data_IF_255718228420
#
_entry.id   IF_255718228420
#
_cell.length_a   1.000
_cell.length_b   1.000
_cell.length_c   1.000
_cell.angle_alpha   90.00
_cell.angle_beta   90.00
_cell.angle_gamma   90.00
#
_symmetry.space_group_name_H-M   'P 1'
#
loop_
_entity.id
_entity.type
_entity.pdbx_description
1 polymer ?
#
# COMPACT_ATOMS: atom_id res chain seq x y z
N UNK A 1 -0.40 -1.65 -20.88
CA UNK A 1 -0.15 -0.39 -19.97
C UNK A 1 0.98 -0.42 -18.62
N UNK A 2 1.09 -0.14 -18.19
CA UNK A 2 2.51 -0.51 -17.24
C UNK A 2 2.34 0.29 -16.04
N UNK A 3 2.64 -0.16 -14.89
CA UNK A 3 3.06 0.17 -13.30
C UNK A 3 3.95 0.88 -12.98
N UNK A 4 4.16 2.23 -12.55
CA UNK A 4 5.30 2.37 -11.64
C UNK A 4 4.53 2.48 -10.33
N UNK A 5 5.58 1.78 -9.66
CA UNK A 5 5.59 2.45 -8.81
C UNK A 5 6.34 3.02 -7.70
N UNK A 6 6.49 4.29 -7.30
CA UNK A 6 7.62 5.16 -6.86
C UNK A 6 7.08 5.40 -5.54
N UNK A 7 7.88 4.63 -4.73
CA UNK A 7 7.92 4.22 -3.12
C UNK A 7 8.94 3.41 -2.17
N UNK A 8 8.40 2.89 -1.25
CA UNK A 8 9.28 2.75 -0.24
C UNK A 8 10.08 1.37 -0.08
N UNK A 9 11.37 1.68 0.26
CA UNK A 9 11.81 0.50 0.14
C UNK A 9 12.54 0.40 1.92
N UNK A 10 12.12 -0.81 2.27
CA UNK A 10 12.14 -0.78 3.95
C UNK A 10 12.99 -2.05 4.40
N UNK A 11 14.00 -1.91 4.95
CA UNK A 11 14.73 -3.16 6.17
C UNK A 11 13.88 -3.44 7.52
N UNK A 12 12.67 -3.81 7.63
CA UNK A 12 12.16 -4.11 8.93
C UNK A 12 12.84 -5.09 9.80
N UNK A 13 13.63 -4.28 11.40
CA UNK A 13 13.73 -5.12 12.21
C UNK A 13 13.00 -5.59 13.71
N UNK A 14 12.52 -6.27 13.35
CA UNK A 14 11.77 -6.77 14.50
C UNK A 14 12.26 -7.37 15.40
N UNK A 15 11.63 -7.20 16.77
CA UNK A 15 12.42 -7.43 17.95
C UNK A 15 11.47 -7.84 18.65
N UNK A 16 11.58 -9.49 19.15
CA UNK A 16 10.86 -10.11 20.48
C UNK A 16 11.28 -9.25 21.67
N UNK A 17 9.92 -8.66 22.65
CA UNK A 17 10.48 -7.99 24.09
C UNK A 17 9.08 -8.59 24.72
N UNK A 18 9.34 -8.47 26.24
CA UNK A 18 8.52 -8.78 27.12
C UNK A 18 7.33 -7.10 27.27
N UNK A 19 7.79 -6.37 27.10
CA UNK A 19 7.44 -5.03 26.92
C UNK A 19 8.19 -4.05 26.08
N UNK A 20 7.25 -2.94 25.75
CA UNK A 20 7.72 -1.87 24.63
C UNK A 20 9.24 -1.28 26.01
N UNK A 21 10.38 -0.87 25.87
CA UNK A 21 11.21 -0.15 26.21
C UNK A 21 11.16 1.21 26.88
N UNK A 22 11.01 1.44 27.96
CA UNK A 22 10.59 2.48 29.14
C UNK A 22 11.79 3.56 28.58
N UNK A 23 11.72 4.99 28.90
CA UNK A 23 12.87 6.28 29.35
C UNK A 23 13.88 5.33 29.96
N UNK A 24 15.40 5.67 29.82
CA UNK A 24 16.01 5.12 30.83
C UNK A 24 16.61 3.77 31.30
N UNK A 25 15.40 2.76 30.50
CA UNK A 25 15.68 1.19 30.55
C UNK A 25 16.64 0.59 29.73
N UNK A 26 17.43 -0.55 29.82
CA UNK A 26 17.82 -0.98 28.86
C UNK A 26 17.16 -2.56 28.65
N UNK A 27 16.76 -3.19 27.72
CA UNK A 27 15.93 -4.72 27.71
C UNK A 27 16.53 -5.03 26.85
N UNK A 28 16.60 -6.55 27.37
CA UNK A 28 16.99 -7.73 26.41
C UNK A 28 15.77 -7.78 25.81
N UNK A 29 16.33 -8.04 24.12
CA UNK A 29 15.16 -8.82 22.63
C UNK A 29 15.74 -9.96 23.38
N UNK A 30 14.16 -11.19 23.33
CA UNK A 30 14.41 -12.57 22.95
C UNK A 30 14.95 -12.71 21.85
N UNK A 31 14.35 -12.41 20.71
CA UNK A 31 14.53 -12.82 19.68
C UNK A 31 14.47 -11.26 18.57
N UNK A 32 15.64 -11.80 17.35
CA UNK A 32 15.76 -10.86 16.41
C UNK A 32 14.85 -11.44 14.64
N UNK A 33 14.63 -10.73 14.20
CA UNK A 33 14.49 -11.13 12.23
C UNK A 33 14.21 -9.88 11.70
N UNK A 34 14.64 -10.33 10.85
CA UNK A 34 14.99 -8.94 9.75
C UNK A 34 13.87 -8.94 8.15
N UNK A 35 12.86 -8.29 7.48
CA UNK A 35 12.36 -8.64 6.47
C UNK A 35 12.13 -7.24 5.74
N UNK A 36 12.01 -7.69 4.64
CA UNK A 36 11.72 -7.13 3.50
C UNK A 36 10.65 -6.13 3.58
N UNK A 37 10.63 -5.05 3.59
CA UNK A 37 9.09 -4.14 3.77
C UNK A 37 9.42 -2.85 3.43
N UNK A 38 8.68 -1.91 3.65
CA UNK A 38 7.89 -0.69 3.08
C UNK A 38 6.68 -0.74 2.40
N UNK A 39 5.88 -0.01 2.49
CA UNK A 39 4.16 0.46 1.06
C UNK A 39 4.83 -0.21 -0.03
N UNK A 40 6.00 0.82 -0.83
CA UNK A 40 6.14 0.91 -2.12
C UNK A 40 6.42 -0.54 -2.16
N UNK A 41 7.32 -1.80 -1.28
CA UNK A 41 8.08 -2.63 -1.74
C UNK A 41 6.56 -3.69 -1.79
N UNK A 42 5.91 -3.61 -0.77
CA UNK A 42 4.62 -4.19 -0.73
C UNK A 42 4.11 -4.10 -1.42
N UNK A 43 3.75 -2.71 -2.00
CA UNK A 43 2.22 -2.59 -3.33
C UNK A 43 2.78 -3.08 -4.75
N UNK A 44 3.85 -2.84 -4.64
CA UNK A 44 4.42 -3.24 -6.11
C UNK A 44 4.72 -4.85 -6.12
N UNK A 45 4.62 -5.44 -5.03
CA UNK A 45 4.64 -7.07 -5.26
C UNK A 45 3.46 -7.52 -5.58
N UNK A 46 2.62 -6.80 -4.66
CA UNK A 46 1.06 -7.33 -4.73
C UNK A 46 0.58 -6.91 -6.17
N UNK A 47 0.39 -5.98 -6.34
CA UNK A 47 0.20 -5.43 -8.13
C UNK A 47 0.76 -6.76 -9.31
N UNK A 48 1.92 -6.91 -8.98
CA UNK A 48 2.90 -7.76 -9.65
C UNK A 48 1.89 -9.34 -9.30
N UNK A 49 1.82 -9.78 -8.43
CA UNK A 49 1.21 -10.94 -7.90
C UNK A 49 -0.46 -11.15 -8.63
N UNK A 50 -1.15 -9.63 -8.71
CA UNK A 50 -2.25 -9.72 -9.22
C UNK A 50 -2.32 -9.56 -10.99
N UNK A 51 -1.27 -9.84 -11.16
CA UNK A 51 -1.07 -9.65 -12.59
C UNK A 51 -0.71 -8.38 -13.64
N UNK A 52 -0.01 -7.50 -12.96
CA UNK A 52 0.62 -6.40 -13.56
C UNK A 52 1.80 -6.14 -13.91
N UNK A 53 1.56 -5.71 -15.21
CA UNK A 53 2.94 -5.39 -15.19
C UNK A 53 4.12 -4.18 -14.27
N UNK A 54 5.13 -4.38 -13.08
CA UNK A 54 5.07 -3.51 -12.20
C UNK A 54 6.77 -3.15 -12.47
N UNK A 55 7.11 -1.96 -12.52
CA UNK A 55 8.20 -1.29 -12.08
C UNK A 55 8.44 -0.70 -10.92
N UNK A 56 9.27 -0.74 -10.16
CA UNK A 56 9.63 -0.11 -9.09
C UNK A 56 10.39 0.75 -9.30
N UNK A 57 10.83 1.86 -9.31
CA UNK A 57 11.40 3.62 -8.76
C UNK A 57 11.45 3.21 -7.59
N UNK A 58 12.39 3.87 -7.10
CA UNK A 58 12.68 4.26 -5.53
C UNK A 58 14.70 4.48 -5.44
N UNK A 59 15.06 4.72 -4.09
CA UNK A 59 16.49 4.67 -3.71
C UNK A 59 16.83 3.77 -2.94
N UNK A 60 17.89 3.16 -3.18
CA UNK A 60 17.99 1.74 -2.25
C UNK A 60 19.50 2.14 -1.19
N UNK A 61 19.39 1.84 -0.38
CA UNK A 61 21.18 2.43 0.97
C UNK A 61 21.76 1.48 1.17
N UNK A 62 22.87 1.39 1.82
CA UNK A 62 23.78 -0.09 2.38
C UNK A 62 22.94 -0.84 3.50
N UNK A 63 22.89 -2.31 2.42
CA UNK A 63 22.26 -3.45 3.42
C UNK A 63 21.04 -3.47 2.62
N UNK A 64 20.29 -3.06 1.31
CA UNK A 64 19.21 -3.24 0.78
C UNK A 64 19.17 -3.97 -0.32
N UNK A 65 20.11 -5.06 -0.52
CA UNK A 65 20.54 -6.05 -1.65
C UNK A 65 19.18 -7.01 -1.28
N UNK A 66 18.80 -7.38 -0.73
CA UNK A 66 17.55 -7.87 0.02
C UNK A 66 16.32 -7.59 -0.79
N UNK A 67 16.14 -6.08 -0.68
CA UNK A 67 14.64 -5.45 -1.32
C UNK A 67 14.76 -5.84 -2.57
N UNK A 68 15.54 -5.72 -3.47
CA UNK A 68 16.02 -5.90 -4.54
C UNK A 68 15.71 -7.36 -5.18
N UNK A 69 16.20 -8.43 -4.05
CA UNK A 69 15.83 -9.61 -4.59
C UNK A 69 14.49 -10.03 -4.55
N UNK A 70 13.78 -9.59 -3.59
CA UNK A 70 12.82 -9.34 -3.36
C UNK A 70 11.83 -9.51 -4.45
N UNK A 71 11.95 -7.68 -4.78
CA UNK A 71 11.15 -7.68 -6.18
C UNK A 71 11.22 -8.25 -7.11
N UNK A 72 12.70 -8.59 -7.50
CA UNK A 72 12.81 -9.36 -8.46
C UNK A 72 12.01 -10.59 -8.81
N UNK A 73 12.34 -11.10 -7.55
CA UNK A 73 11.73 -12.79 -6.88
C UNK A 73 10.16 -12.95 -7.59
N UNK A 74 9.23 -12.27 -7.21
CA UNK A 74 7.99 -11.61 -7.77
C UNK A 74 7.76 -11.12 -8.88
N UNK A 75 8.68 -10.69 -9.49
CA UNK A 75 8.44 -10.31 -11.25
C UNK A 75 8.34 -8.55 -11.67
N UNK A 76 9.15 -8.19 -10.44
CA UNK A 76 8.96 -6.31 -10.85
C UNK A 76 9.98 -5.79 -11.06
N UNK A 77 10.62 -5.34 -12.21
CA UNK A 77 10.97 -4.88 -12.61
C UNK A 77 11.89 -3.54 -11.57
N UNK A 78 13.20 -4.04 -11.20
CA UNK A 78 13.83 -2.88 -10.13
C UNK A 78 15.31 -2.16 -11.24
N UNK A 79 14.78 -2.12 -12.58
CA UNK A 79 16.03 -1.23 -13.10
C UNK A 79 15.87 0.31 -12.89
N UNK A 80 14.46 0.95 -12.70
CA UNK A 80 14.39 2.14 -12.08
C UNK A 80 15.21 2.29 -10.41
N UNK A 81 15.66 1.56 -9.76
CA UNK A 81 15.78 1.60 -8.83
C UNK A 81 17.88 1.91 -8.28
N UNK A 82 17.92 3.12 -7.88
CA UNK A 82 19.32 3.89 -7.84
C UNK A 82 20.06 3.28 -6.22
N UNK A 83 21.38 2.79 -6.31
CA UNK A 83 21.78 2.75 -4.81
C UNK A 83 22.72 3.86 -4.54
N UNK A 84 22.68 4.47 -3.12
CA UNK A 84 23.45 5.18 -2.58
C UNK A 84 23.99 5.17 -1.49
N UNK A 85 25.24 5.75 -0.90
CA UNK A 85 26.01 5.43 -0.38
C UNK A 85 25.49 5.98 1.33
N UNK A 86 24.19 5.52 1.62
CA UNK A 86 23.76 6.19 2.65
C UNK A 86 22.59 4.96 3.17
N UNK A 87 22.49 5.00 4.58
CA UNK A 87 21.57 3.84 5.17
C UNK A 87 20.40 3.97 4.58
N UNK A 88 19.63 2.31 4.31
CA UNK A 88 18.28 2.03 3.85
C UNK A 88 17.53 2.96 4.70
N UNK A 89 16.24 2.97 3.87
CA UNK A 89 14.80 3.04 4.92
C UNK A 89 14.59 1.75 6.01
N UNK A 90 14.45 2.38 7.15
CA UNK A 90 14.29 0.92 7.96
C UNK A 90 13.03 1.25 8.92
N UNK A 91 12.67 0.20 9.66
CA UNK A 91 12.01 -0.14 10.89
C UNK A 91 12.45 -0.59 11.93
N UNK A 92 12.37 0.05 13.16
CA UNK A 92 12.66 -0.87 14.17
C UNK A 92 11.74 -1.00 14.87
N UNK A 93 11.25 -2.33 14.98
CA UNK A 93 9.76 -2.57 15.78
C UNK A 93 9.61 -3.59 16.89
N UNK A 94 9.32 -3.38 17.79
CA UNK A 94 9.39 -4.38 19.23
C UNK A 94 7.89 -4.84 18.63
N UNK A 95 7.95 -6.11 19.33
CA UNK A 95 6.53 -6.76 19.17
C UNK A 95 6.36 -7.66 20.75
N UNK A 96 5.49 -7.66 21.52
CA UNK A 96 5.59 -8.20 22.61
C UNK A 96 4.73 -9.31 22.73
N UNK A 97 4.54 -10.32 23.39
CA UNK A 97 4.06 -12.01 23.56
C UNK A 97 2.45 -11.97 23.31
N UNK A 98 1.58 -10.80 23.47
CA UNK A 98 -0.04 -10.63 23.09
C UNK A 98 0.05 -9.88 21.72
N UNK A 99 0.95 -9.73 21.14
CA UNK A 99 1.17 -9.15 19.59
C UNK A 99 1.31 -8.05 19.51
N UNK A 100 1.17 -6.99 20.38
CA UNK A 100 1.37 -5.64 20.29
C UNK A 100 2.68 -5.12 19.68
N UNK A 101 2.35 -4.11 19.00
CA UNK A 101 3.61 -3.42 18.52
C UNK A 101 3.56 -2.05 18.58
N UNK A 102 5.51 -1.65 18.58
CA UNK A 102 5.44 -0.40 18.48
C UNK A 102 6.58 -0.33 17.44
N UNK A 103 6.56 1.11 16.54
CA UNK A 103 7.22 0.79 15.23
C UNK A 103 7.90 2.56 15.43
N UNK A 104 9.63 2.51 15.28
CA UNK A 104 9.99 3.19 15.08
C UNK A 104 10.75 3.75 13.41
N UNK A 105 10.39 4.45 12.52
CA UNK A 105 10.26 4.31 11.31
C UNK A 105 11.34 5.42 10.81
N UNK A 106 12.64 5.22 10.44
CA UNK A 106 13.95 5.78 10.09
C UNK A 106 13.76 6.23 8.17
N UNK A 107 13.21 7.32 7.37
CA UNK A 107 13.14 7.05 5.91
C UNK A 107 14.41 6.63 4.93
N UNK A 108 15.79 7.22 5.82
CA UNK A 108 17.07 6.54 5.24
C UNK A 108 17.07 7.42 3.27
N UNK A 109 17.55 6.66 2.57
CA UNK A 109 16.95 6.73 0.84
C UNK A 109 15.79 6.94 0.79
N UNK A 110 14.79 6.49 1.25
CA UNK A 110 13.36 6.96 0.58
C UNK A 110 13.01 8.28 0.71
N UNK A 111 13.48 8.96 1.43
CA UNK A 111 13.60 10.33 1.50
C UNK A 111 14.36 11.49 0.75
N UNK A 112 15.46 10.81 -0.53
CA UNK A 112 16.43 11.31 -1.18
C UNK A 112 16.54 11.60 -2.28
N UNK A 113 15.01 11.81 -2.54
CA UNK A 113 14.54 11.28 -4.18
C UNK A 113 14.74 12.73 -4.99
N UNK A 114 15.17 13.28 -6.21
CA UNK A 114 15.50 14.36 -6.34
C UNK A 114 14.49 14.67 -7.19
N UNK A 115 13.84 15.94 -7.97
CA UNK A 115 13.05 16.30 -8.91
C UNK A 115 13.94 15.94 -10.62
N UNK A 116 14.91 15.60 -10.59
CA UNK A 116 16.01 14.77 -11.69
C UNK A 116 15.81 13.59 -11.81
N UNK A 117 15.40 12.77 -10.85
CA UNK A 117 15.04 11.11 -10.73
C UNK A 117 14.05 10.96 -11.32
N UNK A 118 12.96 11.70 -10.81
CA UNK A 118 11.91 11.84 -11.04
C UNK A 118 11.42 11.92 -12.32
N UNK A 119 12.23 13.16 -12.79
CA UNK A 119 11.42 13.51 -14.43
C UNK A 119 12.08 12.66 -15.24
N UNK A 120 13.53 12.01 -14.85
CA UNK A 120 14.12 10.89 -15.85
C UNK A 120 13.48 9.44 -15.78
N UNK A 121 12.66 9.02 -14.58
CA UNK A 121 11.71 7.90 -14.01
C UNK A 121 10.66 8.15 -14.83
N UNK A 122 10.11 9.16 -14.97
CA UNK A 122 8.88 9.30 -15.88
C UNK A 122 8.61 9.65 -16.99
N UNK A 123 9.48 10.11 -17.91
CA UNK A 123 9.89 10.08 -19.14
C UNK A 123 10.04 8.73 -19.60
N UNK A 124 10.39 7.81 -19.04
CA UNK A 124 10.11 5.90 -19.68
C UNK A 124 8.76 5.52 -19.74
N UNK A 125 7.88 6.69 -19.18
CA UNK A 125 6.15 5.70 -19.36
C UNK A 125 5.38 6.65 -20.26
N UNK A 126 4.36 5.94 -20.75
CA UNK A 126 3.49 6.51 -21.57
C UNK A 126 2.17 7.17 -21.27
N UNK A 127 1.25 8.47 -22.09
CA UNK A 127 0.11 8.51 -21.63
C UNK A 127 -0.94 6.81 -21.33
N UNK A 128 -1.63 7.22 -20.39
CA UNK A 128 -2.26 5.90 -20.10
C UNK A 128 -1.83 4.82 -19.23
N UNK A 129 -0.49 4.75 -18.68
CA UNK A 129 0.54 4.15 -17.76
C UNK A 129 -0.01 4.94 -16.39
N UNK A 130 0.27 3.48 -15.23
CA UNK A 130 -0.45 4.34 -13.96
C UNK A 130 0.94 4.38 -13.10
N UNK A 131 1.09 5.81 -12.36
CA UNK A 131 1.80 5.88 -11.53
C UNK A 131 1.15 5.41 -9.99
N UNK A 132 2.07 5.09 -9.09
CA UNK A 132 1.50 4.21 -7.82
C UNK A 132 2.49 4.74 -6.68
N UNK A 133 1.60 5.57 -5.81
CA UNK A 133 2.56 6.28 -4.63
C UNK A 133 2.04 5.90 -3.32
N UNK A 134 2.99 5.72 -2.34
CA UNK A 134 2.03 6.06 -1.10
C UNK A 134 2.93 7.26 -0.23
N UNK A 135 2.77 7.40 1.06
CA UNK A 135 2.83 9.07 1.68
C UNK A 135 4.63 8.40 2.29
N UNK A 136 5.98 7.81 1.83
CA UNK A 136 6.91 7.26 2.51
C UNK A 136 7.97 7.38 1.92
N UNK A 137 7.62 8.11 0.71
CA UNK A 137 9.21 9.05 -0.40
C UNK A 137 8.73 10.36 -0.26
N UNK A 138 9.25 11.45 -0.63
CA UNK A 138 9.96 12.71 -0.40
C UNK A 138 9.09 13.23 -1.84
N UNK A 139 8.67 14.42 -1.98
CA UNK A 139 8.43 14.84 -2.98
C UNK A 139 7.47 14.20 -3.82
N UNK A 140 6.08 14.04 -3.40
CA UNK A 140 4.98 13.28 -3.53
C UNK A 140 4.25 14.14 -4.28
N UNK A 141 4.08 15.74 -4.04
CA UNK A 141 2.84 16.62 -4.78
C UNK A 141 3.73 16.96 -6.26
N UNK A 142 5.42 16.79 -6.14
CA UNK A 142 5.98 17.29 -7.75
C UNK A 142 5.47 15.38 -8.67
N UNK A 143 5.90 14.46 -7.99
CA UNK A 143 5.74 13.50 -8.69
C UNK A 143 4.28 12.95 -9.22
N UNK A 144 3.26 13.62 -8.31
CA UNK A 144 1.62 13.77 -8.99
C UNK A 144 1.43 14.37 -10.34
N UNK A 145 2.22 15.67 -9.99
CA UNK A 145 2.08 16.74 -11.08
C UNK A 145 2.40 16.74 -12.32
N UNK A 146 3.76 16.21 -12.09
CA UNK A 146 4.80 15.60 -13.10
C UNK A 146 4.11 14.37 -14.20
N UNK A 147 3.10 13.62 -13.27
CA UNK A 147 3.09 11.87 -14.04
C UNK A 147 1.55 12.37 -14.73
N UNK A 148 0.98 13.22 -13.99
CA UNK A 148 -0.40 14.04 -14.80
C UNK A 148 -0.37 14.78 -16.14
N UNK A 149 0.88 15.43 -15.73
CA UNK A 149 1.24 16.65 -17.26
C UNK A 149 1.89 15.64 -18.30
N UNK A 150 2.13 14.12 -18.03
CA UNK A 150 2.53 13.13 -19.04
C UNK A 150 1.52 12.53 -19.65
N UNK A 151 0.70 12.67 -19.05
CA UNK A 151 -0.90 11.79 -19.21
C UNK A 151 -1.16 10.43 -18.35
N UNK A 152 -0.28 10.24 -17.63
CA UNK A 152 -0.22 8.62 -16.26
C UNK A 152 -2.16 9.07 -15.50
N UNK A 153 -2.35 8.28 -15.54
CA UNK A 153 -2.80 7.72 -14.55
C UNK A 153 -2.32 7.60 -13.04
N UNK A 154 -2.88 8.56 -11.36
CA UNK A 154 -1.91 8.56 -10.54
C UNK A 154 -3.35 7.65 -9.54
N UNK A 155 -2.80 6.65 -8.90
CA UNK A 155 -2.77 5.93 -7.06
C UNK A 155 -2.52 6.45 -6.52
N UNK A 156 -2.74 7.20 -5.32
CA UNK A 156 -2.16 7.12 -3.90
C UNK A 156 -2.90 6.54 -2.89
N UNK A 157 -2.07 5.99 -1.90
CA UNK A 157 -2.54 5.75 -0.80
C UNK A 157 -1.91 6.46 0.06
N UNK A 158 -2.85 7.46 0.84
CA UNK A 158 -2.33 8.28 1.60
C UNK A 158 -1.61 7.65 3.01
N UNK A 159 -1.22 6.62 3.06
CA UNK A 159 -0.46 5.99 4.36
C UNK A 159 1.22 5.80 4.43
N UNK A 160 2.01 6.79 5.36
CA UNK A 160 1.03 6.94 6.54
C UNK A 160 0.68 8.51 6.71
N UNK A 161 -0.49 8.68 7.01
CA UNK A 161 -1.19 9.93 6.66
C UNK A 161 -0.08 11.18 7.85
N UNK A 162 -0.06 12.12 7.52
CA UNK A 162 0.86 13.46 7.64
C UNK A 162 0.29 14.61 7.96
N UNK A 163 0.20 15.57 8.57
CA UNK A 163 -0.83 16.55 8.25
C UNK A 163 -0.62 17.54 6.81
N UNK A 164 0.80 17.35 5.94
CA UNK A 164 0.93 17.84 4.78
C UNK A 164 0.05 17.47 3.87
N UNK A 165 -0.53 16.18 3.86
CA UNK A 165 -1.10 15.72 2.84
C UNK A 165 -2.66 16.13 2.97
N UNK A 166 -2.71 16.83 3.49
CA UNK A 166 -3.91 17.50 3.36
C UNK A 166 -3.57 18.89 2.38
N UNK A 167 -2.50 19.21 2.47
CA UNK A 167 -2.22 20.62 0.86
C UNK A 167 -1.38 19.40 -0.44
N UNK A 168 -1.73 17.98 -0.31
CA UNK A 168 -1.39 17.65 -1.64
C UNK A 168 -2.56 17.81 -2.52
N UNK A 169 -1.96 17.77 -4.12
CA UNK A 169 -2.94 18.23 -5.29
C UNK A 169 -3.74 16.70 -5.27
N UNK A 170 -4.56 16.53 -4.24
CA UNK A 170 -5.67 15.13 -4.55
C UNK A 170 -6.68 15.11 -5.77
N UNK A 171 -7.23 16.42 -5.89
CA UNK A 171 -7.93 16.59 -7.15
C UNK A 171 -7.37 15.95 -8.47
N UNK A 172 -6.55 15.98 -8.81
CA UNK A 172 -5.53 15.61 -9.80
C UNK A 172 -5.22 14.01 -9.92
N UNK A 173 -5.78 13.21 -9.04
CA UNK A 173 -5.33 11.76 -8.66
C UNK A 173 -6.80 10.68 -9.35
N UNK A 174 -6.36 9.60 -10.11
CA UNK A 174 -7.66 8.87 -10.42
C UNK A 174 -7.78 7.92 -9.53
N UNK A 175 -7.43 7.65 -8.02
CA UNK A 175 -7.68 6.91 -7.44
C UNK A 175 -6.94 7.26 -5.95
N UNK A 176 -7.68 7.65 -5.25
CA UNK A 176 -7.32 8.01 -3.64
C UNK A 176 -7.67 6.79 -2.67
N UNK A 177 -6.90 5.82 -2.06
CA UNK A 177 -7.00 4.71 -1.14
C UNK A 177 -6.53 5.27 0.26
N UNK A 178 -7.61 4.92 0.78
CA UNK A 178 -7.71 5.39 2.64
C UNK A 178 -7.80 4.34 3.34
N UNK A 179 -7.45 4.39 4.71
CA UNK A 179 -8.13 3.82 5.61
C UNK A 179 -8.96 5.26 6.44
N UNK A 180 -10.13 4.46 7.81
CA UNK A 180 -10.46 5.26 8.14
C UNK A 180 -10.01 6.49 9.01
N UNK A 181 -8.62 6.27 9.78
CA UNK A 181 -8.09 6.72 10.35
C UNK A 181 -7.52 7.98 9.38
N UNK A 182 -7.03 7.68 7.89
CA UNK A 182 -6.36 8.51 6.97
C UNK A 182 -7.74 9.35 6.67
N UNK A 183 -8.97 8.34 6.44
CA UNK A 183 -10.37 9.31 5.63
C UNK A 183 -10.81 10.15 6.87
N UNK A 184 -10.54 10.16 8.26
CA UNK A 184 -11.18 10.71 9.27
C UNK A 184 -10.00 11.91 9.22
N UNK A 185 -8.73 12.02 9.15
CA UNK A 185 -7.52 13.27 9.29
C UNK A 185 -7.79 13.92 8.21
N UNK A 186 -8.29 13.66 6.69
CA UNK A 186 -8.18 14.38 5.66
C UNK A 186 -9.80 15.25 5.27
N UNK A 187 -10.45 14.78 5.74
CA UNK A 187 -11.81 14.93 5.84
C UNK A 187 -12.60 15.63 7.15
N UNK A 188 -11.68 14.97 8.25
CA UNK A 188 -12.08 16.13 9.50
C UNK A 188 -13.81 15.32 10.34
N UNK A 189 -13.77 14.14 9.72
CA UNK A 189 -14.88 13.42 10.53
C UNK A 189 -14.54 12.03 10.45
N UNK A 190 -15.32 11.38 11.59
CA UNK A 190 -15.04 9.93 11.61
C UNK A 190 -16.29 8.72 10.94
N UNK A 191 -17.42 9.19 10.63
CA UNK A 191 -18.36 8.89 9.76
C UNK A 191 -17.90 8.65 8.39
N UNK A 192 -17.91 7.12 8.29
CA UNK A 192 -17.56 6.78 6.39
C UNK A 192 -17.84 7.56 5.41
N UNK A 193 -19.13 7.27 5.60
CA UNK A 193 -20.36 8.28 4.57
C UNK A 193 -19.74 9.72 4.58
N UNK A 194 -19.51 10.82 5.42
CA UNK A 194 -19.26 11.55 5.85
C UNK A 194 -17.51 11.79 5.20
N UNK A 195 -17.08 11.20 5.13
CA UNK A 195 -15.83 10.95 4.98
C UNK A 195 -15.89 11.10 3.28
N UNK A 196 -16.39 10.32 2.99
CA UNK A 196 -16.77 10.00 1.39
C UNK A 196 -16.86 10.72 0.83
N UNK A 197 -18.05 11.50 1.03
CA UNK A 197 -18.69 12.98 1.40
C UNK A 197 -18.34 13.99 1.30
N UNK A 198 -16.86 14.58 1.89
CA UNK A 198 -16.52 15.34 1.98
C UNK A 198 -14.99 15.63 1.01
N UNK A 199 -14.47 14.03 0.63
CA UNK A 199 -13.32 14.00 0.17
C UNK A 199 -14.30 14.04 -1.67
N UNK A 200 -15.66 13.78 -2.30
CA UNK A 200 -16.18 13.31 -3.32
C UNK A 200 -16.29 15.36 -3.74
N UNK A 201 -16.39 15.99 -2.60
CA UNK A 201 -16.22 17.38 -3.26
C UNK A 201 -15.26 17.61 -3.43
N UNK A 202 -14.21 17.69 -2.70
CA UNK A 202 -13.03 18.07 -2.94
C UNK A 202 -12.26 17.64 -4.09
N UNK A 203 -12.34 16.42 -4.97
CA UNK A 203 -11.92 15.60 -5.62
C UNK A 203 -12.95 14.82 -6.21
N UNK A 204 -13.82 15.56 -7.13
CA UNK A 204 -14.89 15.05 -7.67
C UNK A 204 -15.20 13.72 -8.69
N UNK A 205 -13.65 13.96 -9.73
CA UNK A 205 -13.05 12.94 -10.57
C UNK A 205 -12.17 12.08 -10.24
N UNK A 206 -11.94 12.06 -8.94
CA UNK A 206 -11.28 10.74 -8.02
C UNK A 206 -12.18 9.77 -7.56
N UNK A 207 -11.50 8.62 -8.00
CA UNK A 207 -12.49 7.19 -7.27
C UNK A 207 -11.47 7.05 -6.34
N UNK A 208 -12.33 7.24 -4.70
CA UNK A 208 -12.40 7.00 -3.69
C UNK A 208 -12.66 5.67 -2.89
N UNK A 209 -11.53 5.42 -2.58
CA UNK A 209 -11.64 3.59 -2.07
C UNK A 209 -10.98 4.07 -0.55
N UNK A 210 -12.05 3.65 0.49
CA UNK A 210 -12.60 3.56 2.08
C UNK A 210 -12.40 1.85 2.35
N UNK A 211 -11.03 1.90 2.65
CA UNK A 211 -11.10 0.36 4.23
C UNK A 211 -11.34 0.55 4.87
N UNK A 212 -12.56 -0.24 5.81
CA UNK A 212 -13.26 -0.64 7.24
C UNK A 212 -12.45 -1.45 7.61
N UNK A 213 -11.01 -1.77 7.64
CA UNK A 213 -10.51 -2.91 8.22
C UNK A 213 -11.14 -4.08 8.47
N UNK A 214 -11.95 -4.66 9.27
CA UNK A 214 -13.12 -5.85 9.62
C UNK A 214 -14.48 -5.40 9.08
N UNK A 215 -15.03 -4.27 8.50
CA UNK A 215 -16.24 -3.84 8.22
C UNK A 215 -16.03 -3.07 6.67
N UNK A 216 -15.12 -4.47 6.50
CA UNK A 216 -14.99 -4.13 4.59
C UNK A 216 -14.22 -3.14 4.17
N UNK A 217 -15.01 -2.25 2.93
CA UNK A 217 -14.77 -1.38 2.22
C UNK A 217 -15.80 -0.96 1.29
N UNK A 218 -15.26 0.45 1.00
CA UNK A 218 -16.25 0.89 -0.21
C UNK A 218 -15.36 1.93 -0.93
N UNK A 219 -16.16 1.91 -2.20
CA UNK A 219 -15.56 2.30 -3.15
C UNK A 219 -16.57 3.64 -3.26
N UNK A 220 -15.93 4.99 -3.99
CA UNK A 220 -17.22 6.03 -4.43
C UNK A 220 -16.27 6.58 -5.81
N UNK A 221 -17.04 6.73 -7.04
CA UNK A 221 -17.13 7.45 -7.98
C UNK A 221 -18.31 7.45 -8.65
N UNK A 222 -17.67 8.24 -9.75
CA UNK A 222 -18.90 8.84 -10.43
C UNK A 222 -20.33 9.49 -10.00
N UNK A 223 -20.22 9.51 -8.75
CA UNK A 223 -21.67 9.54 -8.06
C UNK A 223 -22.38 8.36 -7.43
N UNK A 224 -21.75 7.36 -8.17
CA UNK A 224 -21.87 5.90 -7.34
C UNK A 224 -21.02 5.31 -6.25
N UNK A 225 -21.75 4.71 -5.51
CA UNK A 225 -21.16 4.05 -4.24
C UNK A 225 -21.60 2.46 -4.18
N UNK A 226 -20.04 2.06 -3.84
CA UNK A 226 -20.31 0.87 -4.29
C UNK A 226 -19.79 -0.39 -2.48
N UNK A 227 -20.17 -0.83 -1.61
CA UNK A 227 -19.40 -1.47 -0.29
C UNK A 227 -19.44 -3.16 -0.75
N UNK A 228 -18.17 -3.55 -0.28
CA UNK A 228 -18.10 -4.71 0.29
C UNK A 228 -17.91 -5.62 1.70
N UNK A 229 -18.33 -6.43 2.06
CA UNK A 229 -17.94 -7.33 2.83
C UNK A 229 -15.99 -7.73 3.23
N UNK A 230 -16.20 -8.70 4.38
CA UNK A 230 -14.49 -9.36 4.44
C UNK A 230 -15.11 -10.84 4.56
N UNK A 231 -14.12 -11.41 4.03
CA UNK A 231 -14.44 -12.70 4.32
C UNK A 231 -14.17 -13.20 5.66
N UNK A 232 -14.82 -14.42 6.50
CA UNK A 232 -14.38 -14.59 7.66
C UNK A 232 -13.30 -15.54 7.92
N UNK A 233 -12.34 -15.24 8.11
CA UNK A 233 -10.91 -15.41 8.42
C UNK A 233 -10.16 -15.57 9.52
N UNK A 234 -9.48 -16.33 10.30
CA UNK A 234 -8.88 -15.75 11.46
C UNK A 234 -7.72 -15.37 11.35
N UNK A 235 -7.54 -14.47 11.60
CA UNK A 235 -6.03 -13.15 11.25
C UNK A 235 -4.82 -13.91 12.03
N UNK A 236 -3.87 -14.32 11.50
CA UNK A 236 -2.37 -14.78 11.71
C UNK A 236 -1.52 -13.33 12.15
N UNK A 237 -1.38 -12.98 10.97
CA UNK A 237 -1.28 -11.39 10.49
C UNK A 237 -1.02 -10.88 9.91
N UNK A 238 -1.51 -9.32 10.44
CA UNK A 238 -2.42 -8.26 9.29
C UNK A 238 -1.61 -7.34 8.75
N UNK A 239 -0.12 -7.48 8.78
CA UNK A 239 0.93 -6.69 7.59
C UNK A 239 0.56 -6.86 6.50
N UNK A 240 0.67 -6.07 5.59
CA UNK A 240 0.30 -5.76 4.21
C UNK A 240 -0.95 -6.27 3.86
N UNK A 241 -1.80 -6.06 4.76
CA UNK A 241 -3.51 -6.58 4.37
C UNK A 241 -3.84 -5.59 3.74
N UNK A 242 -3.59 -3.96 3.75
CA UNK A 242 -4.17 -2.64 3.26
C UNK A 242 -3.24 -2.75 1.31
N UNK A 243 -2.09 -3.06 1.68
CA UNK A 243 -1.35 -3.21 0.21
C UNK A 243 -1.69 -4.39 -0.14
N UNK A 244 -1.84 -5.45 0.09
CA UNK A 244 -2.59 -6.72 -1.12
C UNK A 244 -3.98 -6.07 -1.46
N UNK A 245 -4.98 -5.39 -0.49
CA UNK A 245 -6.38 -4.94 -1.26
C UNK A 245 -5.86 -4.01 -2.37
N UNK A 246 -4.50 -2.73 -2.50
CA UNK A 246 -4.74 -2.19 -3.32
C UNK A 246 -4.23 -2.59 -4.62
N UNK A 247 -3.54 -3.51 -4.56
CA UNK A 247 -2.37 -4.15 -5.68
C UNK A 247 -3.44 -5.05 -6.20
N UNK A 248 -4.47 -5.89 -5.49
CA UNK A 248 -5.42 -6.28 -6.22
C UNK A 248 -6.50 -5.72 -7.14
N UNK A 249 -7.02 -4.52 -6.18
CA UNK A 249 -7.76 -3.47 -6.50
C UNK A 249 -7.53 -3.03 -7.51
N UNK A 250 -6.36 -2.22 -7.88
CA UNK A 250 -5.79 -2.01 -9.43
C UNK A 250 -5.51 -3.15 -10.62
N UNK A 251 -4.94 -4.37 -10.03
CA UNK A 251 -5.15 -5.30 -10.53
C UNK A 251 -6.24 -5.39 -11.65
N UNK A 252 -7.43 -5.76 -10.93
CA UNK A 252 -8.72 -5.79 -11.05
C UNK A 252 -9.47 -4.98 -12.25
N UNK A 253 -9.34 -3.73 -11.56
CA UNK A 253 -9.73 -2.33 -12.66
C UNK A 253 -8.82 -2.17 -13.73
N UNK A 254 -7.63 -2.20 -13.77
CA UNK A 254 -6.65 -2.34 -15.06
C UNK A 254 -7.01 -3.34 -15.88
N UNK A 255 -7.41 -4.59 -15.44
CA UNK A 255 -7.36 -5.88 -16.23
C UNK A 255 -9.11 -5.89 -16.79
N UNK A 256 -10.09 -4.47 -16.11
CA UNK A 256 -11.79 -4.29 -17.13
C UNK A 256 -12.00 -4.65 -16.63
N UNK A 257 -12.09 -5.06 -15.03
CA UNK A 257 -13.31 -5.46 -13.98
C UNK A 257 -14.05 -4.61 -13.69
N UNK A 258 -15.14 -4.95 -13.06
CA UNK A 258 -15.97 -3.78 -12.47
C UNK A 258 -15.71 -3.32 -11.16
N UNK A 259 -16.33 -2.94 -10.62
CA UNK A 259 -15.46 -2.04 -9.52
C UNK A 259 -16.27 -3.05 -8.22
N UNK A 260 -17.22 -3.76 -7.99
CA UNK A 260 -18.04 -4.91 -7.06
C UNK A 260 -16.89 -6.23 -7.13
N UNK A 261 -16.81 -6.23 -8.14
CA UNK A 261 -15.52 -7.88 -8.97
C UNK A 261 -14.35 -7.54 -8.13
N UNK A 262 -13.42 -5.81 -8.42
CA UNK A 262 -12.26 -5.71 -8.13
C UNK A 262 -12.12 -5.47 -6.45
N UNK A 263 -13.14 -4.94 -5.48
CA UNK A 263 -13.63 -4.79 -4.59
C UNK A 263 -14.00 -6.28 -3.72
N UNK A 264 -14.27 -7.38 -4.53
CA UNK A 264 -14.71 -8.92 -3.82
C UNK A 264 -13.06 -9.77 -3.88
N UNK A 265 -12.89 -9.58 -5.18
CA UNK A 265 -11.36 -9.88 -5.14
C UNK A 265 -10.38 -9.42 -4.30
N UNK A 266 -9.90 -8.37 -3.94
CA UNK A 266 -9.01 -7.60 -3.15
C UNK A 266 -9.33 -8.05 -1.60
N UNK A 267 -10.99 -8.46 -1.53
CA UNK A 267 -11.45 -8.61 -0.03
C UNK A 267 -10.82 -9.87 0.30
N UNK A 268 -10.95 -10.66 -0.76
CA UNK A 268 -10.61 -12.48 -0.65
C UNK A 268 -8.97 -12.24 -0.30
N UNK A 269 -8.24 -11.65 -1.77
CA UNK A 269 -6.73 -11.45 -1.61
C UNK A 269 -6.25 -11.43 0.12
N UNK A 270 -6.75 -9.84 0.40
CA UNK A 270 -6.36 -9.40 1.93
C UNK A 270 -6.45 -10.55 2.72
N UNK A 271 -7.94 -11.12 2.87
CA UNK A 271 -8.16 -12.40 4.01
C UNK A 271 -7.01 -13.33 3.65
N UNK A 272 -6.76 -13.71 2.16
CA UNK A 272 -5.39 -15.02 2.82
C UNK A 272 -4.25 -14.64 3.14
N UNK A 273 -3.59 -13.28 2.66
CA UNK A 273 -2.38 -12.38 3.38
C UNK A 273 -2.61 -12.90 4.85
N UNK A 274 -3.32 -12.38 5.27
CA UNK A 274 -3.67 -12.00 6.99
C UNK A 274 -3.89 -13.55 7.63
N UNK A 275 -3.95 -14.38 7.06
CA UNK A 275 -3.85 -16.09 7.25
C UNK A 275 -2.44 -16.76 7.32
N UNK A 276 -1.38 -15.63 6.90
CA UNK A 276 0.19 -16.00 6.75
C UNK A 276 0.93 -15.07 7.63
N UNK A 277 1.88 -15.63 7.69
CA UNK A 277 2.96 -14.09 8.43
C UNK A 277 3.84 -13.46 7.57
N UNK A 278 4.01 -12.07 7.74
CA UNK A 278 5.51 -11.91 7.08
C UNK A 278 4.78 -10.90 6.56
N UNK A 279 4.99 -9.70 5.59
CA UNK A 279 4.61 -8.91 4.59
C UNK A 279 4.88 -9.52 3.31
N UNK A 280 5.24 -9.27 2.34
CA UNK A 280 5.30 -9.03 0.82
C UNK A 280 5.19 -10.78 0.36
N UNK A 281 5.56 -12.14 1.63
CA UNK A 281 5.64 -13.24 1.15
C UNK A 281 4.24 -13.68 1.64
N UNK A 282 3.52 -13.33 2.59
CA UNK A 282 2.11 -13.34 2.81
C UNK A 282 1.36 -13.36 1.59
N UNK A 283 1.23 -12.15 0.57
CA UNK A 283 0.76 -11.85 -0.33
C UNK A 283 0.12 -13.30 -1.16
N UNK A 284 -0.62 -13.11 -1.49
CA UNK A 284 -0.92 -14.30 -2.27
C UNK A 284 -0.85 -14.21 -4.01
N UNK A 285 -0.80 -15.43 -4.16
CA UNK A 285 -0.98 -15.64 -5.67
C UNK A 285 -2.58 -15.00 -6.71
N UNK A 286 -2.74 -14.85 -7.52
CA UNK A 286 -3.76 -14.47 -8.32
C UNK A 286 -4.39 -15.30 -8.51
N UNK A 287 -3.80 -16.70 -9.36
CA UNK A 287 -4.34 -18.48 -8.69
C UNK A 287 -5.01 -18.95 -7.78
N UNK A 288 -4.30 -18.71 -6.63
CA UNK A 288 -4.50 -18.90 -5.19
C UNK A 288 -5.62 -18.00 -4.88
N UNK A 289 -6.15 -17.07 -5.43
CA UNK A 289 -6.99 -16.22 -4.92
C UNK A 289 -8.27 -16.70 -5.37
N UNK A 290 -7.86 -16.85 -7.21
CA UNK A 290 -9.41 -16.92 -7.62
C UNK A 290 -9.75 -18.61 -7.51
N UNK A 291 -8.69 -19.45 -7.13
CA UNK A 291 -8.95 -20.70 -6.99
C UNK A 291 -10.48 -20.82 -5.27
N UNK A 292 -9.48 -20.22 -4.61
CA UNK A 292 -10.22 -20.24 -3.27
C UNK A 292 -11.55 -19.12 -3.32
N UNK A 293 -11.77 -18.19 -4.27
CA UNK A 293 -12.73 -17.64 -4.46
C UNK A 293 -13.95 -18.73 -5.43
N UNK A 294 -13.65 -19.62 -5.80
CA UNK A 294 -14.02 -21.04 -7.25
C UNK A 294 -14.32 -21.80 -5.92
N UNK A 295 -13.79 -22.12 -5.19
CA UNK A 295 -13.91 -22.99 -4.32
C UNK A 295 -14.93 -23.14 -2.93
N UNK A 296 -15.47 -21.72 -2.81
CA UNK A 296 -15.81 -21.09 -1.57
C UNK A 296 -15.43 -21.33 -0.08
N UNK A 297 -13.69 -21.65 -0.47
CA UNK A 297 -12.81 -21.96 0.62
C UNK A 297 -12.98 -20.71 2.10
N UNK A 298 -12.92 -19.66 1.56
CA UNK A 298 -12.84 -18.40 2.51
C UNK A 298 -14.32 -18.18 3.26
N UNK A 299 -15.37 -19.20 2.95
CA UNK A 299 -17.09 -18.83 2.98
C UNK A 299 -17.57 -17.83 2.34
N UNK A 300 -18.85 -17.59 3.22
CA UNK A 300 -19.30 -16.34 2.37
C UNK A 300 -18.70 -15.08 2.98
N UNK A 301 -18.85 -13.94 1.74
CA UNK A 301 -18.30 -12.66 2.36
C UNK A 301 -19.51 -11.77 3.09
N UNK A 302 -19.05 -11.82 4.51
CA UNK A 302 -20.26 -10.81 5.22
C UNK A 302 -20.54 -9.64 4.77
N UNK A 303 -21.59 -9.15 4.79
CA UNK A 303 -22.41 -7.80 4.42
C UNK A 303 -21.10 -6.27 4.28
N UNK A 304 -21.11 -5.71 3.28
CA UNK A 304 -20.43 -4.28 3.07
C UNK A 304 -21.02 -3.12 4.05
N UNK A 305 -20.66 -2.45 4.72
CA UNK A 305 -20.56 -1.44 5.65
C UNK A 305 -21.95 -0.76 5.09
N UNK A 306 -22.87 -0.89 5.95
CA UNK A 306 -24.16 0.04 5.16
C UNK A 306 -23.74 1.70 5.34
N UNK A 307 -23.64 2.48 4.37
CA UNK A 307 -23.40 4.16 4.70
C UNK A 307 -24.79 4.95 4.42
#
# INVERSE_FOLDING_TARGET
MKVLCVGSLNLDYTYQVDHFVRPGETLAARARSVHCGGKGLNQSIAAAKAGLQVWHAGLVGTGGAPLLDALQRYGVDTGLIRALDQPCGHTVIQVTEAGENCILLYGGTNTCLTESFVDETLCRFAPGDVLLLQNEVNGIPYLIRQAVRRGLRVAFNAAPIAPEVADYPLELLSWLVINEGEGAALAGTQAPADILDRLAQRCPDTQLQLTLGAGGSVCRAGGETWSCGVFPVRPVDTTAAGDTFLGYYLGALLAGAPIPEALRLSSAASALCIQRRGAADAIPLLEEVRAALAAGSLGEMGKGASL
#
